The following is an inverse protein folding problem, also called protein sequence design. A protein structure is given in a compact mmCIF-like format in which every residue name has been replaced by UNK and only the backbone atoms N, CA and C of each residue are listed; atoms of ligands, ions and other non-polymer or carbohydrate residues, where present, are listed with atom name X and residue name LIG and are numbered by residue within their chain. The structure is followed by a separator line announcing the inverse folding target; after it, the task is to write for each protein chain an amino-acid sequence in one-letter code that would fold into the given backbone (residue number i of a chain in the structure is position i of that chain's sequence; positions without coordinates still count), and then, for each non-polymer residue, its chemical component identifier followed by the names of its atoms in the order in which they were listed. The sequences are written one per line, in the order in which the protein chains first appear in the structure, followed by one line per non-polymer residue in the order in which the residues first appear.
data_IF_672565238659
#
_entry.id   IF_672565238659
#
_cell.length_a   1.000
_cell.length_b   1.000
_cell.length_c   1.000
_cell.angle_alpha   90.00
_cell.angle_beta   90.00
_cell.angle_gamma   90.00
#
_symmetry.space_group_name_H-M   'P 1'
#
loop_
_entity.id
_entity.type
_entity.pdbx_description
1 polymer ?
#
# COMPACT_ATOMS: atom_id res chain seq x y z
N UNK A 1 -11.65 12.16 -2.77
CA UNK A 1 -10.69 11.92 -2.20
C UNK A 1 -9.51 11.85 -2.49
N UNK A 2 -8.15 11.61 -2.65
CA UNK A 2 -7.62 10.14 -2.61
C UNK A 2 -8.09 9.21 -1.74
N UNK A 3 -7.75 7.81 -3.01
CA UNK A 3 -8.25 6.41 -1.94
C UNK A 3 -7.10 5.71 -1.85
N UNK A 4 -6.83 4.84 -1.24
CA UNK A 4 -6.03 4.03 -1.07
C UNK A 4 -6.42 2.19 -0.99
N UNK A 5 -6.03 1.56 -1.76
CA UNK A 5 -6.42 -0.42 -1.31
C UNK A 5 -4.73 -0.77 -1.59
N UNK A 6 -4.99 -1.48 -0.68
CA UNK A 6 -4.07 -2.88 -0.60
C UNK A 6 -4.14 -3.93 -0.22
N UNK A 7 -4.04 -5.10 -0.24
CA UNK A 7 -3.82 -6.73 -0.69
C UNK A 7 -2.80 -7.26 -0.57
N UNK A 8 -2.61 -8.28 0.68
CA UNK A 8 -1.65 -9.06 0.89
C UNK A 8 -2.53 -10.88 1.13
N UNK A 9 -2.11 -11.73 0.13
CA UNK A 9 -2.93 -12.91 0.54
C UNK A 9 -1.73 -13.96 0.14
N UNK A 10 -1.34 -15.56 1.38
CA UNK A 10 -0.89 -16.21 1.20
C UNK A 10 -1.11 -16.98 -0.20
N UNK A 11 -1.50 -17.05 -0.64
CA UNK A 11 -2.19 -17.74 -2.34
C UNK A 11 -1.92 -16.82 -3.68
N UNK A 12 -1.71 -16.66 -4.92
CA UNK A 12 -2.33 -15.55 -5.64
C UNK A 12 -3.63 -15.55 -5.85
N UNK A 13 -3.89 -14.40 -5.35
CA UNK A 13 -5.58 -14.21 -4.84
C UNK A 13 -5.79 -13.55 -6.65
N UNK A 14 -7.08 -13.77 -6.90
CA UNK A 14 -7.46 -13.18 -8.49
C UNK A 14 -8.42 -12.00 -8.22
N UNK A 15 -7.68 -10.84 -8.20
CA UNK A 15 -8.30 -9.50 -7.58
C UNK A 15 -9.08 -8.33 -8.85
N UNK A 16 -10.10 -8.24 -9.09
CA UNK A 16 -10.08 -6.94 -10.50
C UNK A 16 -10.26 -6.07 -9.07
N UNK A 17 -9.90 -5.21 -9.30
CA UNK A 17 -9.96 -3.52 -8.99
C UNK A 17 -10.99 -2.72 -9.54
N UNK A 18 -12.02 -2.84 -9.59
CA UNK A 18 -13.20 -1.54 -10.24
C UNK A 18 -13.03 -0.16 -9.35
N UNK A 19 -11.88 0.42 -9.90
CA UNK A 19 -11.03 1.51 -9.24
C UNK A 19 -12.69 2.89 -9.35
N UNK A 20 -13.38 2.68 -10.67
CA UNK A 20 -14.71 3.96 -10.56
C UNK A 20 -15.14 3.79 -9.06
N UNK A 21 -15.32 2.72 -8.57
CA UNK A 21 -16.29 2.35 -7.73
C UNK A 21 -15.82 2.73 -6.30
N UNK A 22 -13.90 2.14 -6.12
CA UNK A 22 -13.33 2.67 -4.98
C UNK A 22 -13.11 4.49 -4.63
N UNK A 23 -13.30 4.94 -6.19
CA UNK A 23 -13.33 6.56 -6.16
C UNK A 23 -14.44 7.06 -5.91
N UNK A 24 -15.89 6.31 -5.89
CA UNK A 24 -17.05 6.98 -4.92
C UNK A 24 -16.84 7.39 -4.05
N UNK A 25 -16.45 6.70 -3.16
CA UNK A 25 -16.22 6.60 -1.54
C UNK A 25 -15.57 7.96 -1.18
N UNK A 26 -14.72 8.56 -2.17
CA UNK A 26 -14.08 10.22 -1.98
C UNK A 26 -15.05 11.37 -1.95
N UNK A 27 -16.68 10.75 -2.46
CA UNK A 27 -17.19 12.27 -2.81
C UNK A 27 -17.59 12.89 -1.56
N UNK A 28 -17.31 14.52 -1.99
CA UNK A 28 -18.03 15.46 -2.33
C UNK A 28 -17.96 16.19 -3.35
N UNK A 29 -18.77 15.75 -4.31
CA UNK A 29 -19.18 16.39 -5.54
C UNK A 29 -17.70 16.35 -6.75
N UNK A 30 -18.39 15.64 -8.16
CA UNK A 30 -17.06 15.54 -9.15
C UNK A 30 -15.91 14.33 -9.99
N UNK A 31 -16.04 14.35 -10.86
CA UNK A 31 -15.20 12.91 -11.52
C UNK A 31 -13.90 12.92 -10.72
N UNK A 32 -13.31 11.80 -10.78
CA UNK A 32 -12.14 11.84 -10.35
C UNK A 32 -10.87 11.96 -11.50
N UNK A 33 -10.77 12.94 -11.85
CA UNK A 33 -10.05 13.10 -12.97
C UNK A 33 -8.17 13.20 -12.80
N UNK A 34 -7.60 13.24 -11.85
CA UNK A 34 -6.31 13.41 -11.77
C UNK A 34 -5.31 11.96 -11.61
N UNK A 35 -6.01 11.19 -11.84
CA UNK A 35 -5.14 9.85 -11.94
C UNK A 35 -5.53 8.39 -11.13
N UNK A 36 -5.03 7.48 -11.28
CA UNK A 36 -4.83 6.33 -10.81
C UNK A 36 -3.86 5.60 -11.18
N UNK A 37 -4.16 4.41 -10.21
CA UNK A 37 -3.24 3.31 -10.42
C UNK A 37 -2.99 1.86 -9.86
N UNK A 38 -3.02 0.91 -10.30
CA UNK A 38 -2.95 -0.48 -9.33
C UNK A 38 -1.55 -1.53 -9.95
N UNK A 39 -0.95 -1.83 -9.26
CA UNK A 39 0.68 -2.07 -9.01
C UNK A 39 -0.05 -3.79 -8.88
N UNK A 40 0.81 -4.57 -9.88
CA UNK A 40 0.52 -6.44 -9.09
C UNK A 40 1.79 -6.84 -9.28
N UNK A 41 2.12 -7.52 -8.17
CA UNK A 41 3.29 -8.02 -7.95
C UNK A 41 3.09 -9.45 -8.62
N UNK A 42 4.24 -9.88 -9.38
CA UNK A 42 4.72 -10.72 -10.25
C UNK A 42 6.37 -11.32 -10.26
N UNK A 43 6.45 -12.18 -8.96
CA UNK A 43 7.70 -12.49 -8.49
C UNK A 43 8.88 -11.11 -8.45
N UNK A 44 9.73 -10.60 -8.04
CA UNK A 44 10.34 -9.57 -8.17
C UNK A 44 10.05 -8.42 -8.75
N UNK A 45 9.34 -7.98 -9.49
CA UNK A 45 8.95 -7.48 -10.39
C UNK A 45 7.16 -7.26 -9.94
N UNK A 46 6.76 -5.55 -11.15
CA UNK A 46 5.40 -5.31 -10.64
C UNK A 46 4.62 -4.80 -11.95
N UNK A 47 3.86 -5.64 -12.15
CA UNK A 47 2.68 -5.07 -13.83
C UNK A 47 2.07 -3.91 -12.76
N UNK A 48 2.74 -2.74 -13.20
CA UNK A 48 2.09 -1.95 -12.94
C UNK A 48 1.14 -1.12 -14.49
N UNK A 49 -0.44 -0.91 -13.63
CA UNK A 49 -1.09 0.01 -15.03
C UNK A 49 -1.71 1.40 -14.15
N UNK A 50 -1.24 2.22 -14.65
CA UNK A 50 -1.57 3.71 -14.01
C UNK A 50 -1.84 4.97 -15.37
N UNK A 51 -2.50 5.57 -15.02
CA UNK A 51 -3.21 6.95 -15.94
C UNK A 51 -2.98 8.19 -15.29
N UNK A 52 -3.04 9.25 -15.82
CA UNK A 52 -3.61 10.53 -15.44
C UNK A 52 -4.44 11.00 -15.70
N UNK A 53 -5.35 10.15 -17.06
CA UNK A 53 -6.95 10.24 -17.58
C UNK A 53 -7.31 10.17 -16.05
N UNK A 54 -8.77 10.60 -16.25
CA UNK A 54 -10.10 9.72 -15.27
C UNK A 54 -10.25 8.29 -15.63
N UNK A 55 -10.81 8.00 -13.99
CA UNK A 55 -11.04 6.33 -14.74
C UNK A 55 -12.32 5.80 -14.66
N UNK A 56 -13.42 6.83 -15.19
CA UNK A 56 -14.23 6.40 -16.03
C UNK A 56 -14.27 6.20 -17.26
N UNK A 57 -13.39 6.85 -17.83
CA UNK A 57 -13.07 7.42 -19.54
C UNK A 57 -11.94 6.08 -19.89
N UNK A 58 -11.53 5.28 -18.79
CA UNK A 58 -9.90 4.59 -19.44
C UNK A 58 -10.67 3.43 -19.87
N UNK A 59 -9.60 2.99 -21.15
CA UNK A 59 -9.88 1.70 -21.38
C UNK A 59 -8.57 0.56 -20.98
N UNK A 60 -8.15 0.90 -20.13
CA UNK A 60 -7.51 0.23 -18.91
C UNK A 60 -7.80 -0.38 -17.76
N UNK A 61 -8.90 0.34 -17.45
CA UNK A 61 -10.07 -0.24 -16.46
C UNK A 61 -10.85 -1.50 -16.84
N UNK A 62 -11.20 -1.55 -18.33
CA UNK A 62 -12.07 -2.01 -18.62
C UNK A 62 -11.30 -3.44 -18.96
N UNK A 63 -9.75 -3.18 -19.25
CA UNK A 63 -8.73 -4.43 -19.77
C UNK A 63 -8.28 -5.15 -18.03
N UNK A 64 -8.72 -4.44 -16.91
CA UNK A 64 -7.79 -4.81 -15.84
C UNK A 64 -9.19 -5.48 -15.24
N UNK A 65 -10.38 -5.18 -15.32
CA UNK A 65 -11.42 -5.63 -14.95
C UNK A 65 -11.55 -7.24 -16.23
N UNK A 66 -11.30 -7.43 -17.53
CA UNK A 66 -11.93 -8.51 -18.31
C UNK A 66 -10.29 -9.64 -17.86
N UNK A 67 -9.00 -9.60 -17.22
CA UNK A 67 -8.66 -9.88 -17.18
C UNK A 67 -7.94 -11.07 -15.81
N UNK A 68 -8.58 -11.25 -15.50
CA UNK A 68 -8.56 -12.33 -13.82
C UNK A 68 -7.40 -11.95 -13.62
N UNK A 69 -6.58 -10.86 -13.38
CA UNK A 69 -4.97 -10.55 -12.86
C UNK A 69 -4.84 -11.39 -11.28
N UNK A 70 -3.82 -11.98 -11.14
CA UNK A 70 -3.74 -12.39 -9.98
C UNK A 70 -2.14 -12.39 -9.31
N UNK A 71 -2.09 -11.78 -7.95
CA UNK A 71 -1.20 -11.60 -7.19
C UNK A 71 -1.41 -11.73 -5.82
N UNK A 72 -0.53 -11.92 -5.07
CA UNK A 72 -0.43 -12.34 -3.54
C UNK A 72 -0.14 -10.57 -2.68
N UNK A 73 0.10 -9.35 -3.50
CA UNK A 73 0.22 -8.62 -3.13
C UNK A 73 -0.18 -8.00 -4.27
N UNK A 74 -0.96 -6.48 -4.07
CA UNK A 74 -1.51 -5.44 -4.61
C UNK A 74 -1.66 -4.05 -4.24
N UNK A 75 -1.11 -3.15 -4.51
CA UNK A 75 -1.33 -1.62 -4.42
C UNK A 75 -2.10 -0.96 -5.04
N UNK A 76 -3.20 -0.11 -4.83
CA UNK A 76 -4.27 0.39 -5.46
C UNK A 76 -3.74 2.23 -5.27
N UNK A 77 -4.76 3.19 -6.15
CA UNK A 77 -4.92 4.43 -5.90
C UNK A 77 -5.46 4.96 -6.35
N UNK A 78 -6.69 5.54 -6.24
CA UNK A 78 -7.14 6.55 -6.99
C UNK A 78 -6.55 8.22 -6.24
N UNK A 79 -6.16 9.06 -7.10
CA UNK A 79 -5.60 10.64 -7.21
C UNK A 79 -6.88 11.13 -7.41
N UNK A 80 -7.04 12.36 -6.35
CA UNK A 80 -7.55 13.77 -6.08
C UNK A 80 -6.04 14.61 -6.20
N UNK A 81 -5.83 15.67 -7.30
CA UNK A 81 -4.62 16.43 -7.39
C UNK A 81 -4.64 17.25 -6.30
N UNK A 82 -3.96 17.16 -4.95
CA UNK A 82 -3.46 18.71 -4.17
C UNK A 82 -1.94 19.02 -4.61
N UNK A 83 -1.18 18.31 -5.01
CA UNK A 83 0.16 18.81 -5.12
C UNK A 83 0.74 17.87 -6.65
N UNK A 84 1.05 18.60 -7.75
CA UNK A 84 2.02 18.40 -9.16
C UNK A 84 0.85 18.23 -10.00
N UNK A 85 1.18 18.77 -11.07
CA UNK A 85 0.15 18.65 -12.10
C UNK A 85 -0.35 17.40 -12.77
N UNK A 86 -1.74 17.44 -13.47
CA UNK A 86 -2.48 16.16 -13.51
C UNK A 86 -0.99 15.33 -14.94
N UNK A 87 -0.68 14.52 -14.24
CA UNK A 87 0.61 13.47 -15.32
C UNK A 87 1.00 12.57 -14.81
N UNK A 88 1.65 11.41 -16.04
CA UNK A 88 1.25 9.97 -15.64
C UNK A 88 2.53 9.66 -14.63
N UNK A 89 3.54 10.79 -14.72
CA UNK A 89 4.34 10.60 -13.37
C UNK A 89 3.91 10.97 -11.98
N UNK A 90 3.17 11.58 -11.85
CA UNK A 90 2.11 12.12 -10.85
C UNK A 90 1.46 11.60 -10.25
N UNK A 91 0.97 10.22 -11.15
CA UNK A 91 0.21 9.46 -10.64
C UNK A 91 0.19 7.91 -9.82
N UNK A 92 -0.06 7.41 -8.17
CA UNK A 92 0.28 6.55 -7.96
C UNK A 92 -0.12 5.22 -7.99
N UNK A 93 0.21 4.09 -7.51
CA UNK A 93 1.45 4.01 -7.01
C UNK A 93 2.36 4.23 -7.82
N UNK A 94 3.58 4.73 -7.30
CA UNK A 94 4.92 4.88 -7.57
C UNK A 94 5.98 3.38 -7.60
N UNK A 95 6.81 3.13 -8.24
CA UNK A 95 7.27 2.24 -8.32
C UNK A 95 9.10 1.91 -8.67
N UNK A 96 10.05 1.89 -7.87
CA UNK A 96 11.47 1.99 -8.06
C UNK A 96 11.85 0.55 -7.88
N UNK A 97 13.51 0.27 -8.63
CA UNK A 97 14.16 -0.83 -8.05
C UNK A 97 14.70 -0.61 -7.10
N UNK A 98 15.13 -1.46 -5.91
CA UNK A 98 16.15 -1.42 -5.22
C UNK A 98 16.41 -3.20 -4.57
N UNK A 99 17.66 -3.48 -5.09
CA UNK A 99 18.77 -4.62 -4.78
C UNK A 99 17.81 -5.91 -5.67
N UNK A 100 17.40 -5.42 -6.95
CA UNK A 100 16.63 -6.32 -7.80
C UNK A 100 15.33 -6.89 -7.72
N UNK A 101 14.65 -5.83 -6.84
CA UNK A 101 13.10 -6.22 -6.65
C UNK A 101 12.71 -4.72 -6.82
N UNK A 102 11.68 -4.78 -7.37
CA UNK A 102 10.43 -3.69 -7.74
C UNK A 102 9.41 -3.28 -6.15
N UNK A 103 9.98 -2.06 -5.65
CA UNK A 103 9.16 -1.76 -4.41
C UNK A 103 8.14 -0.70 -4.80
N UNK A 104 6.70 -0.77 -3.85
CA UNK A 104 5.52 0.55 -4.16
C UNK A 104 5.43 1.07 -3.30
N UNK A 105 4.96 2.01 -3.72
CA UNK A 105 4.67 2.99 -2.40
C UNK A 105 3.57 3.52 -3.36
N UNK A 106 2.12 4.10 -2.55
CA UNK A 106 1.23 4.67 -2.36
C UNK A 106 0.76 5.70 -1.37
N UNK A 107 0.44 7.31 -1.23
CA UNK A 107 0.35 7.56 0.04
C UNK A 107 -0.87 8.49 -0.15
N UNK A 108 -1.25 8.49 0.68
CA UNK A 108 -2.96 9.65 0.99
C UNK A 108 -2.22 10.65 2.29
N UNK A 109 -2.47 11.71 1.50
CA UNK A 109 -1.52 12.61 2.55
C UNK A 109 -1.55 14.53 1.82
N UNK A 110 -1.19 15.22 2.76
CA UNK A 110 0.30 16.41 2.11
C UNK A 110 0.91 16.87 2.95
N UNK A 111 2.32 16.64 2.43
CA UNK A 111 3.36 16.99 3.10
C UNK A 111 4.17 18.66 3.22
N UNK A 112 3.79 19.26 4.02
CA UNK A 112 4.15 20.48 3.70
C UNK A 112 5.41 20.75 4.82
N UNK A 113 6.05 21.38 3.68
CA UNK A 113 7.57 21.30 4.14
C UNK A 113 8.59 20.08 3.32
N UNK A 114 8.20 19.12 3.03
CA UNK A 114 9.40 17.91 2.93
C UNK A 114 10.24 18.43 2.36
N UNK A 115 10.13 19.16 1.36
CA UNK A 115 11.06 19.41 0.34
C UNK A 115 11.93 20.72 0.73
N UNK A 116 12.06 20.96 1.61
CA UNK A 116 12.47 21.73 2.76
C UNK A 116 13.23 21.67 3.77
N UNK A 117 13.29 20.10 4.34
CA UNK A 117 13.24 19.94 5.25
C UNK A 117 14.98 19.24 4.98
N UNK A 118 15.73 19.04 6.09
CA UNK A 118 17.08 18.72 5.95
C UNK A 118 17.06 16.83 6.26
N UNK A 119 16.10 16.84 7.32
CA UNK A 119 15.59 15.69 7.44
C UNK A 119 15.09 14.75 6.22
N UNK A 120 14.90 14.97 4.83
CA UNK A 120 13.86 14.73 3.77
C UNK A 120 15.17 14.70 2.77
N UNK A 121 15.89 14.01 2.90
CA UNK A 121 16.81 13.81 2.10
C UNK A 121 16.90 12.55 1.06
N UNK A 122 17.17 13.05 -0.26
CA UNK A 122 17.65 11.87 -1.95
C UNK A 122 18.81 12.22 -1.88
N UNK A 123 19.69 10.90 -2.08
CA UNK A 123 20.39 10.82 -2.61
C UNK A 123 20.37 9.78 -3.95
N UNK A 124 20.75 8.31 -3.55
CA UNK A 124 20.17 7.40 -4.77
C UNK A 124 18.75 7.60 -5.61
N UNK A 125 17.63 7.75 -4.86
CA UNK A 125 16.69 7.80 -6.07
C UNK A 125 16.00 9.18 -5.84
N UNK A 126 15.48 9.72 -6.84
CA UNK A 126 15.08 11.21 -7.67
C UNK A 126 13.47 10.86 -7.82
N UNK A 127 12.80 11.48 -7.42
CA UNK A 127 11.35 11.47 -7.93
C UNK A 127 11.45 12.20 -9.40
N UNK A 128 10.64 11.19 -10.29
CA UNK A 128 10.62 12.01 -11.69
C UNK A 128 9.07 12.99 -11.67
N UNK A 129 8.05 13.02 -10.98
CA UNK A 129 7.05 13.84 -10.77
C UNK A 129 7.60 15.00 -10.24
N UNK A 130 6.65 15.80 -9.60
CA UNK A 130 6.99 17.19 -8.50
C UNK A 130 5.75 16.48 -7.50
N UNK A 131 5.63 15.26 -7.20
CA UNK A 131 4.85 15.60 -5.86
C UNK A 131 5.37 15.37 -4.18
N UNK A 132 5.08 15.57 -4.23
CA UNK A 132 5.63 14.99 -2.53
C UNK A 132 5.40 13.85 -2.03
N UNK A 133 5.02 13.27 -2.11
CA UNK A 133 4.52 11.73 -2.15
C UNK A 133 5.41 10.81 -3.08
N UNK A 134 6.03 11.28 -4.24
CA UNK A 134 7.08 10.72 -4.86
C UNK A 134 8.26 11.29 -3.86
N UNK A 135 8.30 12.04 -3.56
CA UNK A 135 9.96 12.58 -3.12
C UNK A 135 9.92 11.68 -1.60
N UNK A 136 8.42 11.70 -0.85
CA UNK A 136 8.91 11.06 0.18
C UNK A 136 9.07 9.49 0.17
N UNK A 137 8.70 8.94 -0.86
CA UNK A 137 9.20 7.38 -1.31
C UNK A 137 10.37 7.57 -1.37
N UNK A 138 10.94 8.10 -2.30
CA UNK A 138 12.42 8.51 -2.81
C UNK A 138 13.45 8.32 -1.71
N UNK A 139 12.62 9.26 -0.26
CA UNK A 139 13.61 9.35 0.82
C UNK A 139 13.73 7.83 1.68
N UNK A 140 12.03 7.02 1.39
CA UNK A 140 12.13 5.84 2.36
C UNK A 140 12.80 4.82 1.40
N UNK A 141 13.14 5.13 0.05
CA UNK A 141 13.93 3.88 -0.54
C UNK A 141 15.37 4.23 -0.67
N UNK A 142 16.22 5.83 -0.32
CA UNK A 142 17.17 6.02 0.50
C UNK A 142 17.16 5.44 1.91
N UNK A 143 16.44 5.52 3.05
CA UNK A 143 16.60 4.74 3.97
C UNK A 143 16.45 3.19 4.23
N UNK A 144 16.04 2.73 2.71
CA UNK A 144 15.65 1.20 2.60
C UNK A 144 17.30 0.13 2.22
N UNK A 145 17.87 1.02 1.50
CA UNK A 145 19.12 1.00 0.74
C UNK A 145 20.41 0.83 1.62
N UNK A 146 20.03 1.59 3.04
CA UNK A 146 21.03 1.38 3.50
C UNK A 146 20.88 -0.21 4.91
N UNK A 147 19.87 -0.51 4.57
CA UNK A 147 19.38 -2.13 5.16
C UNK A 147 19.89 -3.17 3.94
N UNK A 148 19.89 -2.36 2.89
CA UNK A 148 19.02 -3.32 1.66
C UNK A 148 20.99 -3.73 1.04
N UNK A 149 21.77 -4.02 1.30
CA UNK A 149 23.18 -3.88 0.82
C UNK A 149 23.61 -4.87 -0.05
N UNK A 150 23.16 -5.99 -0.20
CA UNK A 150 23.20 -7.39 -1.05
C UNK A 150 22.25 -7.48 -2.42
N UNK A 151 22.31 -7.19 -3.58
CA UNK A 151 21.44 -7.42 -4.37
C UNK A 151 21.04 -8.95 -4.55
N UNK A 152 19.41 -9.49 -4.37
CA UNK A 152 18.91 -10.58 -4.50
C UNK A 152 18.77 -11.04 -2.96
N UNK A 153 19.65 -10.56 -2.10
CA UNK A 153 18.82 -10.67 -0.23
C UNK A 153 17.86 -9.85 0.33
N UNK A 154 16.79 -10.19 0.28
CA UNK A 154 16.02 -9.52 1.35
C UNK A 154 16.95 -9.10 2.90
N UNK A 155 16.97 -8.09 3.41
CA UNK A 155 17.16 -7.94 4.91
C UNK A 155 15.84 -8.30 6.02
N UNK A 156 16.43 -8.68 6.89
CA UNK A 156 15.50 -9.63 8.22
C UNK A 156 14.44 -8.47 8.03
N UNK A 157 13.24 -9.25 8.40
CA UNK A 157 11.96 -8.16 8.58
C UNK A 157 12.31 -7.52 9.67
N UNK A 158 13.06 -7.38 10.91
CA UNK A 158 12.75 -6.51 11.79
C UNK A 158 14.07 -5.40 11.38
N UNK A 159 14.68 -5.15 10.74
CA UNK A 159 15.86 -4.29 9.92
C UNK A 159 14.47 -3.50 9.17
N UNK A 160 13.79 -4.21 8.13
CA UNK A 160 12.79 -3.24 7.01
C UNK A 160 11.71 -2.85 8.17
N UNK A 161 11.24 -3.57 9.34
CA UNK A 161 10.01 -2.72 9.69
C UNK A 161 10.89 -1.52 10.74
N UNK A 162 12.50 -1.60 10.92
CA UNK A 162 12.73 -0.37 12.39
C UNK A 162 12.99 0.80 11.09
N UNK A 163 13.13 0.62 9.63
CA UNK A 163 13.15 1.66 8.59
C UNK A 163 12.07 2.20 8.60
N UNK A 164 10.75 1.57 8.37
CA UNK A 164 9.40 2.13 7.74
C UNK A 164 8.74 2.64 8.98
N UNK A 165 9.46 2.40 9.74
CA UNK A 165 8.69 2.86 11.40
C UNK A 165 9.36 3.80 11.67
N UNK A 166 10.70 4.42 11.91
CA UNK A 166 11.45 5.42 12.20
C UNK A 166 10.87 6.57 11.08
N UNK A 167 10.81 6.04 9.59
CA UNK A 167 9.94 6.71 8.48
C UNK A 167 8.61 7.33 8.74
N UNK A 168 7.84 6.51 9.42
CA UNK A 168 6.46 7.15 9.34
C UNK A 168 6.41 7.82 10.47
N UNK A 169 7.05 7.59 11.37
CA UNK A 169 7.29 8.62 12.88
C UNK A 169 8.05 9.73 12.09
N UNK A 170 8.73 10.28 12.09
CA UNK A 170 9.01 11.65 11.29
C UNK A 170 8.14 12.11 10.07
N UNK A 171 7.66 10.94 9.37
CA UNK A 171 6.65 11.51 8.36
C UNK A 171 5.46 11.94 8.74
N UNK A 172 5.03 11.65 9.66
CA UNK A 172 3.70 12.08 10.09
C UNK A 172 3.88 13.14 11.06
N UNK A 173 4.89 14.01 11.54
CA UNK A 173 5.29 15.43 12.10
C UNK A 173 4.79 16.42 10.86
N UNK A 174 4.77 16.27 9.80
CA UNK A 174 4.66 17.18 8.89
C UNK A 174 3.30 17.24 8.56
N UNK A 175 2.20 16.06 8.47
CA UNK A 175 1.21 16.18 7.78
C UNK A 175 0.12 14.91 7.84
N UNK A 176 -0.81 14.58 7.85
CA UNK A 176 -1.30 13.68 7.53
C UNK A 176 -0.85 12.40 6.78
N UNK A 177 -0.43 11.51 7.03
CA UNK A 177 0.65 10.46 6.76
C UNK A 177 -0.21 9.05 6.23
N UNK A 178 -1.13 8.69 5.47
CA UNK A 178 -1.43 7.32 5.32
C UNK A 178 -0.66 7.04 4.04
N UNK A 179 -0.12 5.67 4.21
CA UNK A 179 0.44 5.12 3.23
C UNK A 179 0.54 3.78 3.33
N UNK A 180 0.41 2.84 1.87
CA UNK A 180 0.79 1.38 1.63
C UNK A 180 2.25 1.39 1.20
N UNK A 181 3.09 0.80 1.41
CA UNK A 181 4.47 0.88 1.16
C UNK A 181 4.72 -0.82 0.70
N UNK A 182 4.63 -1.29 -0.11
CA UNK A 182 5.78 -2.75 -0.39
C UNK A 182 6.89 -3.23 -0.95
N UNK A 183 7.69 -3.98 -0.28
CA UNK A 183 9.28 -4.39 -0.94
C UNK A 183 8.68 -5.39 -1.61
N UNK A 184 7.90 -6.09 -2.12
CA UNK A 184 7.56 -7.36 -2.77
C UNK A 184 7.82 -8.71 -1.69
N UNK A 185 7.37 -8.82 -0.72
CA UNK A 185 7.52 -9.53 0.43
C UNK A 185 6.57 -9.18 1.34
N UNK A 186 6.99 -8.16 1.92
CA UNK A 186 5.72 -7.13 3.14
C UNK A 186 4.93 -6.06 2.38
N UNK A 187 3.84 -6.14 2.80
CA UNK A 187 2.92 -5.22 2.76
C UNK A 187 3.37 -4.30 3.99
N UNK A 188 3.11 -2.82 4.12
CA UNK A 188 3.27 -2.05 5.25
C UNK A 188 2.00 -0.99 5.20
N UNK A 189 1.23 -0.86 5.66
CA UNK A 189 0.40 0.02 6.14
C UNK A 189 0.31 1.18 6.97
N UNK A 190 1.00 2.37 7.09
CA UNK A 190 0.67 3.12 8.13
C UNK A 190 -0.67 3.78 7.98
N UNK A 191 -0.89 4.06 9.07
CA UNK A 191 -2.79 4.57 9.50
C UNK A 191 -2.38 6.35 10.31
N UNK A 192 -3.17 6.84 9.85
CA UNK A 192 -2.76 8.65 10.20
C UNK A 192 -4.35 9.29 10.27
N UNK A 193 -4.12 9.82 10.12
CA UNK A 193 -5.47 11.25 10.01
C UNK A 193 -5.35 11.71 8.96
N UNK A 194 -6.97 11.56 7.89
CA UNK A 194 -7.08 12.00 7.00
C UNK A 194 -8.34 12.83 7.15
N UNK A 195 -8.87 13.72 6.00
CA UNK A 195 -9.54 14.59 6.01
C UNK A 195 -11.09 13.69 5.50
N UNK A 196 -12.23 13.59 6.45
CA UNK A 196 -13.32 12.81 6.16
C UNK A 196 -14.83 14.05 5.41
N UNK A 197 -15.17 12.90 3.88
CA UNK A 197 -15.93 13.41 3.61
C UNK A 197 -17.50 14.58 4.04
N UNK A 198 -18.00 13.62 5.15
CA UNK A 198 -19.26 13.88 5.39
C UNK A 198 -18.86 14.69 6.61
N UNK A 199 -17.94 15.04 7.29
CA UNK A 199 -17.54 15.53 8.62
C UNK A 199 -16.98 17.02 8.31
N UNK A 200 -16.14 16.83 7.34
CA UNK A 200 -15.14 17.72 7.06
C UNK A 200 -13.67 17.94 7.74
N UNK A 201 -13.88 17.07 9.04
CA UNK A 201 -12.68 17.23 9.94
C UNK A 201 -11.49 16.11 9.59
N UNK A 202 -10.35 16.77 9.64
CA UNK A 202 -9.25 16.20 9.93
C UNK A 202 -8.92 15.02 10.72
N UNK A 203 -9.12 13.79 10.54
CA UNK A 203 -9.06 13.16 12.16
C UNK A 203 -8.83 11.76 11.43
N UNK A 204 -7.69 10.50 12.71
CA UNK A 204 -8.08 8.88 12.16
C UNK A 204 -9.85 8.31 12.55
N UNK A 205 -10.21 7.16 11.96
CA UNK A 205 -8.75 6.59 10.63
C UNK A 205 -8.65 7.01 9.46
N UNK A 206 -7.54 7.23 9.41
CA UNK A 206 -6.97 7.49 7.39
C UNK A 206 -7.28 6.12 6.70
N UNK A 207 -7.05 5.16 7.49
CA UNK A 207 -7.05 3.50 7.05
C UNK A 207 -7.72 2.62 7.84
N UNK A 208 -8.43 1.82 7.37
CA UNK A 208 -9.05 0.64 7.88
C UNK A 208 -8.73 -0.62 7.67
N UNK A 209 -8.61 -2.06 8.35
CA UNK A 209 -8.04 -3.08 7.49
C UNK A 209 -9.30 -3.86 7.67
N UNK A 210 -9.09 -5.07 7.35
CA UNK A 210 -10.14 -6.36 7.31
C UNK A 210 -9.11 -7.58 6.77
N UNK A 211 -9.42 -8.56 7.49
CA UNK A 211 -8.60 -9.69 7.67
C UNK A 211 -9.73 -10.90 7.38
N UNK A 212 -9.94 -12.01 6.41
CA UNK A 212 -10.92 -12.74 5.89
C UNK A 212 -10.37 -14.08 5.48
N UNK A 213 -10.82 -15.05 5.72
CA UNK A 213 -10.64 -16.27 5.27
C UNK A 213 -11.86 -16.32 3.81
N UNK A 214 -11.34 -16.81 2.68
CA UNK A 214 -12.00 -17.05 1.56
C UNK A 214 -12.50 -18.61 1.77
N UNK A 215 -13.09 -18.97 1.18
CA UNK A 215 -13.51 -20.74 0.93
C UNK A 215 -13.94 -20.72 -0.12
N UNK A 216 -13.75 -21.76 -0.67
CA UNK A 216 -14.15 -21.98 -2.07
C UNK A 216 -15.25 -22.14 -2.02
N UNK A 217 -16.00 -21.83 -3.07
CA UNK A 217 -17.50 -21.92 -3.47
C UNK A 217 -18.52 -21.02 -2.66
N UNK A 218 -18.21 -19.97 -1.46
CA UNK A 218 -18.49 -19.26 -1.09
C UNK A 218 -18.85 -17.65 -2.28
N UNK A 219 -19.31 -16.90 -1.89
CA UNK A 219 -18.96 -15.74 -2.74
C UNK A 219 -17.47 -14.66 -2.17
N UNK A 220 -17.01 -14.94 -3.38
CA UNK A 220 -15.76 -13.74 -2.66
C UNK A 220 -16.05 -12.89 -2.15
N UNK A 221 -14.60 -11.97 -2.06
CA UNK A 221 -14.56 -10.54 -1.18
C UNK A 221 -15.59 -9.50 -2.48
N UNK A 222 -16.92 -9.22 -2.90
CA UNK A 222 -17.38 -8.72 -4.02
C UNK A 222 -17.65 -7.25 -2.80
N UNK A 223 -16.67 -6.22 -3.05
CA UNK A 223 -17.29 -4.75 -2.40
C UNK A 223 -17.51 -3.99 -3.63
N UNK A 224 -17.50 -2.67 -2.99
CA UNK A 224 -17.70 -1.48 -4.16
C UNK A 224 -16.27 -1.34 -4.59
N UNK A 225 -15.62 -1.91 -5.64
CA UNK A 225 -14.55 -1.44 -5.73
C UNK A 225 -13.56 -2.54 -6.01
N UNK A 226 -13.65 -3.84 -5.53
CA UNK A 226 -12.73 -4.60 -5.36
C UNK A 226 -13.23 -5.81 -5.52
N UNK A 227 -13.20 -6.72 -6.37
CA UNK A 227 -13.55 -8.22 -6.55
C UNK A 227 -12.51 -9.20 -6.70
N UNK A 228 -12.56 -9.88 -5.36
CA UNK A 228 -11.71 -11.43 -5.14
C UNK A 228 -12.17 -12.11 -5.53
N UNK A 229 -11.62 -13.29 -6.16
CA UNK A 229 -12.29 -14.83 -6.29
C UNK A 229 -11.84 -15.51 -4.47
N UNK A 230 -13.13 -15.96 -4.64
CA UNK A 230 -13.77 -17.26 -3.72
C UNK A 230 -12.54 -18.53 -3.91
N UNK A 231 -11.39 -18.27 -3.66
CA UNK A 231 -10.70 -19.03 -3.43
C UNK A 231 -10.06 -19.66 -1.49
N UNK A 232 -9.65 -20.77 -1.38
CA UNK A 232 -9.36 -21.11 -0.05
C UNK A 232 -8.12 -20.75 0.43
N UNK A 233 -8.64 -19.19 0.68
CA UNK A 233 -6.80 -18.09 0.95
C UNK A 233 -7.24 -17.10 2.03
N UNK A 234 -6.38 -17.02 2.38
CA UNK A 234 -6.26 -15.87 3.66
C UNK A 234 -5.70 -14.48 2.73
N UNK A 235 -6.59 -13.37 3.27
CA UNK A 235 -6.48 -12.05 2.63
C UNK A 235 -6.25 -11.44 3.82
N UNK A 236 -5.31 -10.16 4.02
CA UNK A 236 -6.07 -9.10 4.49
C UNK A 236 -5.24 -7.70 3.63
N UNK A 237 -6.74 -7.22 3.63
CA UNK A 237 -6.69 -5.66 3.20
C UNK A 237 -6.51 -4.72 3.67
N UNK A 238 -5.88 -3.48 3.48
CA UNK A 238 -5.98 -2.21 3.70
C UNK A 238 -6.98 -1.20 3.09
N UNK A 239 -7.89 -0.45 3.47
CA UNK A 239 -8.29 0.77 2.53
C UNK A 239 -8.24 1.98 3.22
N UNK A 240 -8.68 3.18 2.53
CA UNK A 240 -8.96 4.57 3.42
C UNK A 240 -10.20 4.71 3.66
N UNK A 241 -11.56 3.56 3.40
CA UNK A 241 -12.83 3.37 3.80
C UNK A 241 -13.23 2.15 3.79
N UNK A 242 -13.88 1.26 4.73
CA UNK A 242 -14.85 -0.11 4.46
C UNK A 242 -15.43 0.35 2.96
N UNK A 243 -15.35 -1.11 2.48
CA UNK A 243 -15.75 -1.18 1.08
C UNK A 243 -16.54 -2.33 0.90
N UNK A 244 -16.79 -3.18 2.03
CA UNK A 244 -17.81 -4.50 2.36
C UNK A 244 -18.70 -4.02 3.68
N UNK A 245 -19.69 -4.72 3.85
CA UNK A 245 -20.46 -4.75 4.97
C UNK A 245 -19.95 -5.52 6.15
N UNK A 246 -18.78 -6.07 5.96
CA UNK A 246 -17.99 -6.56 7.09
C UNK A 246 -17.35 -5.66 8.09
N UNK A 247 -16.61 -6.13 9.29
CA UNK A 247 -16.62 -5.44 10.56
C UNK A 247 -14.76 -5.13 10.17
N UNK A 248 -14.92 -3.63 9.35
CA UNK A 248 -13.67 -3.49 9.34
C UNK A 248 -12.71 -2.76 10.90
N UNK A 249 -11.81 -3.06 10.45
CA UNK A 249 -10.90 -2.51 12.24
C UNK A 249 -10.08 -1.06 11.39
N UNK A 250 -10.26 -0.27 12.63
CA UNK A 250 -9.89 1.26 11.76
C UNK A 250 -8.54 1.01 12.40
N UNK A 251 -7.66 1.46 12.02
CA UNK A 251 -6.00 1.98 12.08
C UNK A 251 -6.18 2.84 13.11
N UNK A 252 -5.26 3.03 14.33
CA UNK A 252 -5.32 4.23 15.14
C UNK A 252 -4.06 5.46 14.19
N UNK A 253 -4.28 6.48 15.20
CA UNK A 253 -3.43 7.86 14.80
C UNK A 253 -1.99 6.88 14.67
N UNK A 254 -0.69 6.71 13.71
CA UNK A 254 0.50 6.47 13.90
C UNK A 254 0.59 4.99 13.93
N UNK A 255 -0.63 4.48 14.01
CA UNK A 255 -0.16 2.91 13.71
C UNK A 255 0.55 2.29 12.52
N UNK A 256 1.44 1.40 12.44
CA UNK A 256 1.89 0.84 11.78
C UNK A 256 1.47 -0.29 11.72
N UNK A 257 1.39 -1.39 10.59
CA UNK A 257 0.72 -2.85 10.59
C UNK A 257 1.69 -2.95 9.30
N UNK A 258 2.17 -4.01 9.51
CA UNK A 258 2.71 -5.37 8.53
C UNK A 258 2.13 -6.51 8.17
N UNK A 259 1.86 -6.69 6.89
CA UNK A 259 1.44 -7.89 6.49
C UNK A 259 2.22 -8.58 5.65
N UNK A 260 2.50 -10.10 5.72
CA UNK A 260 3.16 -11.12 4.51
C UNK A 260 2.05 -12.57 4.56
N UNK A 261 2.15 -12.62 3.40
CA UNK A 261 1.16 -13.97 3.00
C UNK A 261 -0.12 -14.00 3.44
N UNK A 262 -1.21 -12.50 3.75
CA UNK A 262 -2.08 -12.21 3.96
C UNK A 262 -1.97 -12.48 5.89
N UNK A 263 -1.64 -12.53 6.48
CA UNK A 263 -0.96 -12.84 7.94
C UNK A 263 -0.53 -11.90 8.20
N UNK A 264 -0.67 -11.58 9.78
CA UNK A 264 0.56 -10.25 10.79
C UNK A 264 1.62 -10.62 10.63
N UNK A 265 2.52 -9.85 10.56
CA UNK A 265 4.25 -9.84 10.54
C UNK A 265 4.45 -8.97 11.95
N UNK A 266 3.80 -7.70 11.87
CA UNK A 266 3.92 -7.05 13.02
C UNK A 266 3.09 -5.71 13.45
N UNK A 267 2.44 -5.21 14.19
CA UNK A 267 1.67 -4.10 14.47
C UNK A 267 2.80 -2.90 15.19
N UNK A 268 2.39 -1.66 15.36
CA UNK A 268 3.10 -1.09 16.46
C UNK A 268 2.29 0.40 15.95
N UNK A 269 1.85 0.71 17.54
CA UNK A 269 1.06 1.47 18.50
C UNK A 269 2.09 2.91 18.27
N UNK A 270 1.97 4.35 17.58
CA UNK A 270 2.16 5.23 17.97
C UNK A 270 3.07 5.47 19.41
N UNK A 271 4.06 5.91 19.76
CA UNK A 271 4.92 5.95 20.53
C UNK A 271 5.35 4.71 21.56
N UNK A 272 4.82 3.13 20.85
CA UNK A 272 4.91 2.16 21.67
C UNK A 272 6.05 1.03 20.99
N UNK A 273 6.23 0.01 21.43
CA UNK A 273 7.46 -0.50 21.10
C UNK A 273 6.87 -2.01 20.12
N UNK A 274 7.29 -2.15 19.41
CA UNK A 274 6.07 -3.21 17.98
C UNK A 274 6.14 -4.59 18.54
N UNK A 275 4.83 -5.26 18.52
CA UNK A 275 4.51 -6.36 18.53
C UNK A 275 4.70 -7.04 17.44
N UNK A 276 5.93 -8.21 17.22
CA UNK A 276 6.01 -9.08 16.36
C UNK A 276 5.21 -10.58 16.58
N UNK A 277 4.54 -10.66 15.31
CA UNK A 277 3.89 -12.20 15.10
C UNK A 277 4.53 -13.66 14.45
N UNK A 278 4.92 -14.56 15.46
CA UNK A 278 5.62 -15.32 14.66
C UNK A 278 4.95 -15.99 13.58
N UNK A 279 5.52 -16.25 12.33
CA UNK A 279 4.94 -17.30 11.12
C UNK A 279 5.11 -18.34 11.28
N UNK A 280 4.14 -19.28 10.89
CA UNK A 280 4.47 -19.88 11.05
C UNK A 280 5.39 -21.24 9.85
N UNK A 281 5.47 -20.71 8.49
CA UNK A 281 6.11 -20.89 7.53
C UNK A 281 7.35 -20.42 7.81
N UNK A 282 8.25 -19.63 8.34
CA UNK A 282 9.65 -19.32 9.15
C UNK A 282 10.12 -20.43 9.59
N UNK A 283 9.47 -21.00 10.71
CA UNK A 283 9.80 -22.60 11.11
C UNK A 283 9.84 -23.65 10.51
N UNK A 284 9.00 -23.82 9.33
CA UNK A 284 9.20 -24.53 8.29
C UNK A 284 10.61 -24.14 7.48
N UNK A 285 10.85 -23.54 6.77
CA UNK A 285 12.31 -23.16 6.56
C UNK A 285 13.33 -23.72 7.02
N UNK A 286 13.01 -23.19 8.53
CA UNK A 286 14.46 -23.40 9.38
C UNK A 286 14.26 -24.86 9.98
N UNK A 287 13.36 -25.62 10.11
CA UNK A 287 13.22 -26.80 10.13
C UNK A 287 14.31 -27.54 8.94
N UNK A 288 13.72 -26.90 7.44
CA UNK A 288 14.58 -27.84 6.39
C UNK A 288 15.63 -27.49 6.47
N UNK A 289 15.95 -26.20 6.90
CA UNK A 289 17.96 -25.78 6.44
C UNK A 289 18.28 -26.74 7.87
N UNK A 290 18.16 -26.94 9.22
CA UNK A 290 18.59 -27.89 10.11
C UNK A 290 18.48 -29.07 9.36
N UNK A 291 17.67 -29.53 8.76
CA UNK A 291 17.56 -31.31 8.01
C UNK A 291 18.86 -31.34 7.01
N UNK A 292 19.69 -30.34 6.82
CA UNK A 292 20.62 -30.69 5.42
C UNK A 292 22.15 -30.17 5.96
N UNK A 293 21.71 -29.87 7.61
CA UNK A 293 22.85 -29.79 8.37
C UNK A 293 22.83 -30.86 8.77
#
# INVERSE_FOLDING_TARGET
MCELLGLSSNVPATVNVSLPKLAEHGRISGTYNDGWGVGYYEGADVRLMKDSAAVGDSEWIQFIASHDLRSQLVIAHTRKATRGTRSYPNAQPFVRELAGRAHLFAHNGDLPGIFKSNMFQTDRFNPIGETDSEFAFCVLLDQMAAVWTVPGATPTFRERFSVVSSFADELRKLGPANFLYCDGDTLFAHGHRRKHAETGRIEAPGLVLLQQHCQSGQQGIVADGLSIRSDDQLVTLFASVPLTSERWEPLAEGELVAVSHGQFAARQMAGESPVFYEHPAASEAAARISSIL
#
